data_IF_724944235630
#
_entry.id   IF_724944235630
#
_cell.length_a   1.000
_cell.length_b   1.000
_cell.length_c   1.000
_cell.angle_alpha   90.00
_cell.angle_beta   90.00
_cell.angle_gamma   90.00
#
_symmetry.space_group_name_H-M   'P 1'
#
loop_
_entity.id
_entity.type
_entity.pdbx_description
1 polymer ?
#
# COMPACT_ATOMS: atom_id res chain seq x y z
N UNK A 1 23.94 80.12 -46.89
CA UNK A 1 23.04 79.11 -46.83
C UNK A 1 24.15 77.63 -46.98
N UNK A 2 23.34 76.52 -45.98
CA UNK A 2 25.02 75.55 -45.70
C UNK A 2 24.21 74.03 -46.61
N UNK A 3 24.22 73.38 -47.38
CA UNK A 3 23.80 72.06 -47.83
C UNK A 3 24.21 70.96 -46.81
N UNK A 4 23.24 70.58 -45.88
CA UNK A 4 23.60 69.60 -44.97
C UNK A 4 23.85 68.37 -45.37
N UNK A 5 25.17 67.98 -45.25
CA UNK A 5 25.81 66.22 -45.56
C UNK A 5 25.18 65.56 -45.19
N UNK A 6 23.90 65.02 -45.18
CA UNK A 6 23.57 63.60 -44.36
C UNK A 6 24.53 62.27 -44.43
N UNK A 7 25.42 61.62 -43.37
CA UNK A 7 26.13 60.48 -43.71
C UNK A 7 25.90 59.19 -44.21
N UNK A 8 25.84 59.13 -45.33
CA UNK A 8 25.26 57.80 -45.46
C UNK A 8 26.05 56.02 -44.93
N UNK A 9 26.28 56.26 -43.71
CA UNK A 9 26.80 55.40 -42.50
C UNK A 9 25.98 54.51 -41.68
N UNK A 10 24.47 54.82 -41.38
CA UNK A 10 23.66 54.34 -40.34
C UNK A 10 22.82 53.74 -40.87
N UNK A 11 22.30 53.21 -42.54
CA UNK A 11 21.81 52.71 -43.22
C UNK A 11 21.75 51.52 -42.69
N UNK A 12 23.26 50.44 -42.12
CA UNK A 12 22.85 49.25 -42.08
C UNK A 12 22.49 48.77 -40.44
N UNK A 13 22.23 49.45 -39.25
CA UNK A 13 22.10 49.08 -38.31
C UNK A 13 20.69 49.23 -38.04
N UNK A 14 19.67 49.41 -38.96
CA UNK A 14 18.25 49.12 -39.14
C UNK A 14 17.67 47.95 -39.41
N UNK A 15 18.88 47.36 -40.24
CA UNK A 15 18.16 45.98 -41.37
C UNK A 15 18.65 44.71 -40.30
N UNK A 16 19.02 45.26 -39.20
CA UNK A 16 19.49 43.84 -38.09
C UNK A 16 18.33 43.65 -37.89
N UNK A 17 17.25 43.94 -37.03
CA UNK A 17 16.03 43.13 -36.94
C UNK A 17 15.22 42.92 -37.90
N UNK A 18 14.80 42.50 -39.12
CA UNK A 18 14.40 42.08 -40.09
C UNK A 18 14.70 40.71 -39.96
N UNK A 19 16.24 40.18 -40.02
CA UNK A 19 16.89 38.73 -40.39
C UNK A 19 16.31 37.66 -39.00
N UNK A 20 15.86 38.51 -37.80
CA UNK A 20 15.45 37.78 -36.38
C UNK A 20 13.77 37.00 -36.42
N UNK A 21 13.61 37.65 -37.66
CA UNK A 21 11.43 37.36 -37.74
C UNK A 21 12.07 35.81 -38.68
N UNK A 22 13.30 35.33 -39.29
CA UNK A 22 13.43 34.05 -40.06
C UNK A 22 13.84 33.08 -39.11
N UNK A 23 14.26 33.53 -37.89
CA UNK A 23 14.79 32.46 -36.86
C UNK A 23 13.05 31.14 -36.87
N UNK A 24 13.24 29.92 -37.64
CA UNK A 24 12.27 29.48 -37.73
C UNK A 24 11.88 29.25 -36.59
N UNK A 25 10.10 29.33 -36.24
CA UNK A 25 9.94 28.52 -34.80
C UNK A 25 10.46 27.00 -34.76
N UNK A 26 11.25 26.74 -33.76
CA UNK A 26 11.78 25.39 -33.79
C UNK A 26 10.72 24.40 -33.98
N UNK A 27 10.88 23.21 -34.81
CA UNK A 27 10.55 22.47 -34.86
C UNK A 27 10.11 21.40 -33.31
N UNK A 28 8.73 21.26 -32.73
CA UNK A 28 9.09 21.19 -31.25
C UNK A 28 10.20 19.94 -31.57
N UNK A 29 11.19 19.30 -31.15
CA UNK A 29 12.22 18.72 -30.95
C UNK A 29 11.17 17.19 -30.74
N UNK A 30 11.45 15.89 -31.84
CA UNK A 30 10.69 15.14 -30.93
C UNK A 30 10.86 14.32 -30.06
N UNK A 31 9.64 14.78 -28.95
CA UNK A 31 9.30 14.18 -28.00
C UNK A 31 10.10 12.46 -28.12
N UNK A 32 11.46 12.52 -26.85
CA UNK A 32 12.15 11.32 -26.97
C UNK A 32 11.27 10.59 -26.73
N UNK A 33 11.06 9.26 -27.50
CA UNK A 33 10.31 8.16 -27.24
C UNK A 33 11.06 7.55 -25.47
N UNK A 34 10.09 8.00 -24.87
CA UNK A 34 9.98 7.35 -23.14
C UNK A 34 9.62 5.72 -23.02
N UNK A 35 10.71 5.32 -23.07
CA UNK A 35 10.46 3.51 -22.55
C UNK A 35 9.94 3.44 -21.60
N UNK A 36 9.14 2.51 -21.29
CA UNK A 36 8.69 2.21 -19.73
C UNK A 36 9.67 2.05 -18.53
N UNK A 37 9.58 2.12 -17.57
CA UNK A 37 10.55 1.80 -16.35
C UNK A 37 10.15 0.43 -16.45
N UNK A 38 11.61 -0.54 -16.23
CA UNK A 38 11.32 -2.07 -16.29
C UNK A 38 10.55 -2.32 -15.07
N UNK A 39 10.12 -3.54 -14.69
CA UNK A 39 9.54 -4.39 -13.37
C UNK A 39 10.60 -3.66 -12.09
N UNK A 40 11.62 -4.12 -12.13
CA UNK A 40 12.93 -3.85 -10.98
C UNK A 40 12.56 -2.20 -10.63
N UNK A 41 12.45 -1.43 -11.28
CA UNK A 41 12.19 0.21 -11.21
C UNK A 41 10.86 0.33 -9.93
N UNK A 42 10.26 -0.52 -10.42
CA UNK A 42 8.48 -0.29 -9.76
C UNK A 42 9.00 -0.97 -8.17
N UNK A 43 9.34 -2.43 -8.11
CA UNK A 43 10.26 -2.87 -7.23
C UNK A 43 10.68 -1.69 -6.24
N UNK A 44 11.77 -1.40 -6.49
CA UNK A 44 12.73 -0.19 -6.21
C UNK A 44 12.01 0.86 -5.18
N UNK A 45 10.70 1.24 -6.22
CA UNK A 45 10.17 2.70 -5.86
C UNK A 45 8.72 2.21 -4.49
N UNK A 46 8.40 0.85 -4.14
CA UNK A 46 7.78 0.26 -3.40
C UNK A 46 7.79 1.44 -2.00
N UNK A 47 9.10 1.36 -1.99
CA UNK A 47 9.62 2.13 -0.20
C UNK A 47 10.14 3.45 -0.38
N UNK A 48 10.05 3.94 -2.02
CA UNK A 48 10.32 5.27 -1.64
C UNK A 48 9.79 6.08 -1.87
N UNK A 49 10.25 7.51 -0.98
CA UNK A 49 9.59 8.69 -0.39
C UNK A 49 8.71 9.02 -1.58
N UNK A 50 7.55 9.59 -1.07
CA UNK A 50 6.84 10.14 -2.24
C UNK A 50 7.85 11.29 -3.17
N UNK A 51 8.03 12.04 -2.58
CA UNK A 51 9.18 13.34 -3.56
C UNK A 51 10.42 12.90 -4.55
N UNK A 52 10.89 11.25 -4.28
CA UNK A 52 11.38 10.59 -4.72
C UNK A 52 10.86 9.66 -5.98
N UNK A 53 9.89 9.13 -5.50
CA UNK A 53 8.20 8.30 -6.59
C UNK A 53 8.02 9.84 -7.30
N UNK A 54 7.62 10.67 -6.98
CA UNK A 54 7.27 12.12 -8.56
C UNK A 54 8.51 12.41 -8.95
N UNK A 55 9.65 12.40 -8.63
CA UNK A 55 10.83 12.79 -9.79
C UNK A 55 11.13 11.68 -10.31
N UNK A 56 11.05 10.78 -9.92
CA UNK A 56 11.44 9.24 -11.01
C UNK A 56 10.59 8.79 -12.24
N UNK A 57 9.02 9.23 -11.25
CA UNK A 57 8.13 8.49 -12.55
C UNK A 57 7.56 9.71 -12.86
N UNK A 58 8.21 10.98 -13.14
CA UNK A 58 7.56 11.95 -14.13
C UNK A 58 7.68 11.66 -15.44
N UNK A 59 6.00 11.85 -15.65
CA UNK A 59 6.01 11.60 -17.16
C UNK A 59 6.17 10.22 -17.76
N UNK A 60 6.11 9.24 -16.94
CA UNK A 60 5.67 7.87 -16.70
C UNK A 60 4.21 7.62 -16.60
N UNK A 61 3.17 8.39 -15.90
CA UNK A 61 1.79 8.29 -15.73
C UNK A 61 1.32 7.35 -16.50
N UNK A 62 0.97 7.21 -18.26
CA UNK A 62 0.47 6.12 -18.98
C UNK A 62 1.33 4.95 -18.80
N UNK A 63 2.47 4.75 -18.42
CA UNK A 63 2.99 3.55 -18.39
C UNK A 63 1.98 2.45 -16.88
N UNK A 64 1.60 0.98 -17.40
CA UNK A 64 1.43 -0.08 -16.45
C UNK A 64 1.99 0.13 -15.36
N UNK A 65 3.20 0.24 -15.24
CA UNK A 65 3.94 -0.06 -14.20
C UNK A 65 3.80 0.78 -12.87
N UNK A 66 3.24 2.37 -13.61
CA UNK A 66 3.56 3.40 -12.43
C UNK A 66 1.85 3.14 -12.12
N UNK A 67 0.76 2.62 -12.76
CA UNK A 67 -0.69 2.45 -12.81
C UNK A 67 -0.22 0.86 -11.42
N UNK A 68 0.29 0.33 -11.42
CA UNK A 68 0.31 -0.66 -10.28
C UNK A 68 0.72 -0.47 -9.04
N UNK A 69 1.89 0.78 -9.37
CA UNK A 69 2.79 0.88 -8.33
C UNK A 69 2.20 1.45 -7.46
N UNK A 70 0.85 2.66 -8.00
CA UNK A 70 0.19 3.53 -7.37
C UNK A 70 -1.31 2.79 -6.36
N UNK A 71 -1.56 1.33 -7.13
CA UNK A 71 -2.10 0.41 -6.09
C UNK A 71 -1.73 -0.31 -5.21
N UNK A 72 -0.70 -0.85 -5.57
CA UNK A 72 -0.01 -1.17 -4.67
C UNK A 72 0.50 -0.44 -3.65
N UNK A 73 0.55 0.82 -3.49
CA UNK A 73 1.20 2.03 -2.24
C UNK A 73 0.01 2.27 -1.95
N UNK A 74 -1.03 2.59 -2.35
CA UNK A 74 -2.26 3.39 -1.73
C UNK A 74 -2.95 2.20 -1.16
N UNK A 75 -2.83 0.98 -1.14
CA UNK A 75 -3.47 -0.19 -0.66
C UNK A 75 -2.20 -0.92 0.65
N UNK A 76 -1.61 -0.36 0.81
CA UNK A 76 -0.55 -1.35 1.84
C UNK A 76 -0.95 -1.59 2.79
N UNK A 77 -1.57 -0.67 3.34
CA UNK A 77 -2.18 -0.79 4.68
C UNK A 77 -3.37 -2.30 5.29
N UNK A 78 -4.13 -2.04 3.71
CA UNK A 78 -5.34 -2.98 4.01
C UNK A 78 -5.46 -4.26 2.65
N UNK A 79 -4.44 -5.40 3.24
CA UNK A 79 -4.41 -6.29 1.92
C UNK A 79 -6.08 -6.84 1.33
N UNK A 80 -7.14 -6.57 1.82
CA UNK A 80 -8.39 -6.66 1.42
C UNK A 80 -8.57 -5.90 0.72
N UNK A 81 -8.37 -4.31 0.94
CA UNK A 81 -8.63 -3.77 -0.01
C UNK A 81 -7.49 -3.26 -1.80
N UNK A 82 -6.49 -4.17 -1.26
CA UNK A 82 -5.51 -4.63 -2.14
C UNK A 82 -5.85 -5.23 -3.25
N UNK A 83 -6.28 -6.44 -2.48
CA UNK A 83 -7.03 -8.10 -3.79
C UNK A 83 -7.72 -7.68 -4.89
N UNK A 84 -8.68 -6.20 -3.91
CA UNK A 84 -9.68 -6.26 -5.01
C UNK A 84 -9.12 -4.94 -6.11
N UNK A 85 -8.64 -4.24 -5.62
CA UNK A 85 -8.02 -3.22 -6.63
C UNK A 85 -7.06 -4.04 -7.67
N UNK A 86 -6.23 -5.10 -7.29
CA UNK A 86 -5.47 -5.48 -7.62
C UNK A 86 -6.19 -6.33 -8.89
N UNK A 87 -7.34 -6.85 -8.61
CA UNK A 87 -8.37 -7.63 -9.65
C UNK A 87 -8.68 -7.21 -10.66
N UNK A 88 -9.46 -5.78 -9.94
CA UNK A 88 -9.73 -4.92 -11.18
C UNK A 88 -8.67 -4.54 -12.36
N UNK A 89 -7.57 -3.69 -12.02
CA UNK A 89 -6.14 -3.63 -12.93
C UNK A 89 -5.99 -4.83 -13.55
N UNK A 90 -6.07 -6.40 -12.62
CA UNK A 90 -6.12 -7.31 -13.47
C UNK A 90 -6.74 -7.92 -14.73
N UNK A 91 -8.48 -6.78 -14.51
CA UNK A 91 -9.27 -7.11 -15.40
C UNK A 91 -9.37 -6.31 -16.51
N UNK A 92 -8.15 -4.65 -16.12
CA UNK A 92 -8.10 -4.32 -17.16
C UNK A 92 -6.62 -4.48 -18.12
N UNK A 93 -7.07 -5.44 -19.56
CA UNK A 93 -6.04 -6.47 -20.72
C UNK A 93 -5.26 -5.14 -20.87
N UNK A 94 -5.29 -3.88 -20.72
CA UNK A 94 -3.78 -3.10 -20.65
C UNK A 94 -2.58 -3.47 -20.11
N UNK A 95 -2.63 -4.09 -19.60
CA UNK A 95 -1.66 -4.40 -18.82
C UNK A 95 -0.67 -5.41 -19.10
N UNK A 96 1.02 -4.92 -19.31
CA UNK A 96 1.78 -5.72 -19.69
C UNK A 96 2.16 -6.94 -19.04
N UNK A 97 2.56 -8.59 -20.05
CA UNK A 97 2.24 -9.64 -18.87
C UNK A 97 2.95 -9.49 -17.78
N UNK A 98 4.10 -8.98 -17.83
CA UNK A 98 5.14 -9.26 -16.87
C UNK A 98 4.49 -7.61 -15.43
N UNK A 99 3.86 -6.85 -15.69
CA UNK A 99 3.15 -6.45 -14.52
C UNK A 99 1.85 -7.44 -14.03
N UNK A 100 1.20 -7.95 -14.86
CA UNK A 100 0.53 -8.89 -14.71
C UNK A 100 0.47 -9.98 -13.79
N UNK A 101 1.45 -10.65 -14.31
CA UNK A 101 2.00 -11.87 -13.40
C UNK A 101 2.63 -11.54 -11.91
N UNK A 102 3.21 -10.15 -11.66
CA UNK A 102 3.36 -9.54 -10.35
C UNK A 102 1.94 -8.94 -9.98
N UNK A 103 1.30 -8.68 -10.20
CA UNK A 103 -0.09 -8.17 -9.46
C UNK A 103 -0.93 -9.63 -8.88
N UNK A 104 -0.97 -10.82 -9.97
CA UNK A 104 -1.51 -12.00 -9.58
C UNK A 104 -0.52 -12.62 -8.00
N UNK A 105 0.72 -12.44 -8.02
CA UNK A 105 1.59 -12.66 -7.24
C UNK A 105 1.27 -12.11 -5.98
N UNK A 106 1.36 -10.97 -6.40
CA UNK A 106 0.68 -10.01 -4.72
C UNK A 106 -0.65 -9.84 -4.46
N UNK A 107 -1.50 -10.55 -5.21
CA UNK A 107 -3.00 -11.75 -5.12
C UNK A 107 -2.65 -12.15 -4.26
N UNK A 108 -1.84 -13.09 -4.57
CA UNK A 108 -2.12 -14.53 -3.71
C UNK A 108 -1.52 -14.52 -2.80
N UNK A 109 -0.15 -13.20 -2.50
CA UNK A 109 0.57 -13.06 -0.59
C UNK A 109 -0.68 -12.33 -0.24
N UNK A 110 -1.52 -11.54 -0.47
CA UNK A 110 -2.75 -10.38 0.26
C UNK A 110 -3.65 -11.93 0.39
N UNK A 111 -4.13 -12.77 -0.25
CA UNK A 111 -5.30 -13.78 0.43
C UNK A 111 -4.89 -14.75 1.33
N UNK A 112 -3.53 -15.53 1.50
CA UNK A 112 -2.59 -16.03 2.03
C UNK A 112 -2.23 -15.45 3.30
N UNK A 113 -2.08 -13.84 3.45
CA UNK A 113 -1.99 -13.31 4.54
C UNK A 113 -3.82 -13.29 5.57
N UNK A 114 -4.24 -12.95 4.75
CA UNK A 114 -5.72 -12.90 5.08
C UNK A 114 -5.94 -14.59 5.74
N UNK A 115 -6.15 -15.62 5.22
CA UNK A 115 -6.13 -16.66 5.74
C UNK A 115 -5.64 -16.84 7.08
N UNK A 116 -4.46 -16.60 6.82
CA UNK A 116 -3.66 -16.79 8.33
C UNK A 116 -4.07 -15.95 9.12
N UNK A 117 -4.46 -14.39 8.94
CA UNK A 117 -5.08 -13.96 10.06
C UNK A 117 -6.47 -14.62 10.51
N UNK A 118 -7.39 -14.41 9.53
CA UNK A 118 -8.67 -15.77 9.99
C UNK A 118 -8.19 -16.73 10.66
N UNK A 119 -7.31 -17.84 10.68
CA UNK A 119 -6.66 -18.61 11.38
C UNK A 119 -6.62 -18.13 12.77
N UNK A 120 -5.10 -17.25 13.10
CA UNK A 120 -5.24 -16.48 14.03
C UNK A 120 -6.38 -15.87 14.97
N UNK A 121 -7.42 -15.65 14.48
CA UNK A 121 -8.90 -14.88 14.98
C UNK A 121 -9.58 -16.11 15.90
N UNK A 122 -9.74 -17.45 14.95
CA UNK A 122 -10.36 -18.76 15.43
C UNK A 122 -9.65 -19.38 16.59
N UNK A 123 -8.49 -19.34 16.67
CA UNK A 123 -7.33 -19.36 17.25
C UNK A 123 -7.75 -18.59 18.76
N UNK A 124 -7.78 -17.07 18.95
CA UNK A 124 -7.65 -16.31 19.63
C UNK A 124 -9.55 -16.42 20.47
N UNK A 125 -10.12 -16.77 19.77
CA UNK A 125 -11.16 -16.99 19.86
C UNK A 125 -11.64 -18.37 20.96
N UNK A 126 -11.16 -19.53 20.07
CA UNK A 126 -11.23 -20.75 20.84
C UNK A 126 -10.01 -20.61 22.58
N UNK A 127 -9.45 -20.13 22.33
CA UNK A 127 -8.48 -19.90 23.85
C UNK A 127 -9.28 -18.97 24.57
N UNK A 128 -10.26 -17.61 24.42
CA UNK A 128 -10.76 -17.12 25.30
C UNK A 128 -12.16 -18.06 25.44
N UNK A 129 -12.61 -18.96 24.54
CA UNK A 129 -13.52 -19.61 25.24
C UNK A 129 -13.12 -21.18 26.11
N UNK A 130 -11.67 -21.17 26.25
CA UNK A 130 -11.11 -22.13 26.84
C UNK A 130 -10.94 -21.65 28.56
N UNK A 131 -10.68 -19.57 27.99
CA UNK A 131 -10.38 -19.84 29.62
C UNK A 131 -11.63 -19.13 30.54
N UNK A 132 -12.96 -18.93 29.69
CA UNK A 132 -14.20 -19.13 30.64
C UNK A 132 -14.63 -20.36 31.13
N UNK A 133 -14.27 -21.15 30.33
CA UNK A 133 -14.34 -22.69 30.82
C UNK A 133 -13.81 -23.07 31.96
N UNK A 134 -12.44 -22.48 31.91
CA UNK A 134 -11.51 -22.58 33.25
C UNK A 134 -12.24 -22.17 34.39
N UNK A 135 -12.30 -20.41 34.09
CA UNK A 135 -12.93 -19.55 35.39
C UNK A 135 -14.03 -20.18 35.45
N UNK A 136 -14.84 -20.34 34.49
CA UNK A 136 -16.37 -21.64 35.44
C UNK A 136 -16.07 -22.65 36.24
N UNK A 137 -15.01 -23.38 35.88
CA UNK A 137 -14.86 -24.30 36.34
C UNK A 137 -14.08 -23.89 38.09
N UNK A 138 -13.36 -23.23 37.96
CA UNK A 138 -12.75 -22.35 39.14
C UNK A 138 -13.44 -22.28 40.20
N UNK A 139 -14.69 -20.99 39.73
CA UNK A 139 -15.76 -20.63 40.12
C UNK A 139 -16.56 -21.71 41.04
N UNK A 140 -16.65 -22.91 40.37
CA UNK A 140 -17.73 -23.83 41.11
C UNK A 140 -16.96 -24.58 42.29
N UNK A 141 -15.66 -24.85 41.80
CA UNK A 141 -14.59 -25.58 42.88
C UNK A 141 -14.75 -24.60 44.00
N UNK A 142 -14.50 -23.12 43.58
CA UNK A 142 -14.60 -22.16 45.41
C UNK A 142 -16.09 -22.14 45.94
N UNK A 143 -17.46 -22.28 45.01
CA UNK A 143 -18.75 -22.41 45.65
C UNK A 143 -18.73 -23.84 46.77
N UNK A 144 -17.72 -24.76 45.91
CA UNK A 144 -17.86 -25.93 46.60
C UNK A 144 -17.32 -26.13 48.05
N UNK A 145 -15.81 -25.24 48.02
CA UNK A 145 -14.98 -25.18 48.90
C UNK A 145 -15.79 -24.27 49.80
N UNK A 146 -16.86 -22.86 49.74
CA UNK A 146 -17.55 -22.42 50.78
C UNK A 146 -18.25 -23.63 51.29
N UNK A 147 -19.20 -24.02 50.37
CA UNK A 147 -20.33 -25.12 51.27
C UNK A 147 -19.46 -26.19 52.23
N UNK A 148 -18.11 -26.84 51.70
CA UNK A 148 -17.61 -27.17 52.97
C UNK A 148 -17.33 -26.43 53.86
N UNK A 149 -17.01 -24.93 54.05
CA UNK A 149 -16.86 -24.72 54.91
C UNK A 149 -17.60 -24.43 56.20
N UNK A 150 -19.31 -24.35 55.47
CA UNK A 150 -20.60 -24.13 55.93
C UNK A 150 -20.87 -25.47 56.30
N UNK A 151 -20.56 -26.56 55.81
CA UNK A 151 -20.80 -28.33 56.70
C UNK A 151 -20.52 -27.47 57.83
N UNK A 152 -21.24 -27.51 59.08
CA UNK A 152 -21.01 -28.08 60.47
C UNK A 152 -20.06 -29.14 60.65
N UNK A 153 -19.30 -29.28 61.78
CA UNK A 153 -18.10 -30.00 61.55
C UNK A 153 -19.19 -31.16 62.20
N UNK A 154 -19.08 -32.55 61.93
CA UNK A 154 -20.33 -33.32 62.44
C UNK A 154 -19.90 -33.41 64.26
N UNK A 155 -20.48 -33.13 65.12
CA UNK A 155 -20.51 -33.02 66.14
C UNK A 155 -20.76 -34.20 66.69
N UNK A 156 -19.59 -34.92 67.80
CA UNK A 156 -19.18 -36.54 67.82
C UNK A 156 -20.78 -37.01 68.43
N UNK A 157 -21.27 -37.71 67.41
CA UNK A 157 -21.90 -38.97 68.26
C UNK A 157 -21.00 -40.65 68.64
N UNK A 158 -20.52 -40.39 69.64
CA UNK A 158 -20.58 -40.63 70.99
C UNK A 158 -22.35 -41.58 70.86
N UNK A 159 -21.62 -43.11 70.27
CA UNK A 159 -22.95 -43.87 70.18
C UNK A 159 -22.05 -44.81 70.48
N UNK A 160 -21.79 -45.41 71.83
CA UNK A 160 -21.00 -46.30 72.33
C UNK A 160 -21.81 -47.66 71.91
N UNK A 161 -21.35 -49.05 71.17
CA UNK A 161 -21.85 -50.11 71.03
C UNK A 161 -20.41 -51.34 71.64
N UNK A 162 -20.40 -51.45 72.52
CA UNK A 162 -20.39 -52.53 73.18
C UNK A 162 -21.12 -54.22 72.65
N UNK A 163 -20.38 -54.71 71.92
CA UNK A 163 -20.26 -56.32 71.89
C UNK A 163 -19.37 -56.42 71.05
#
# INVERSE_FOLDING_TARGET
MNPLLIPRRWLPLLALPLLAACAAPGRPAAAPIRYCLGGDALLISLDAPEDALRQRWQGYEACDGYRLLRVLRASRADPARLSGDLDKLLADKSLSPASAALARQQRQQAQALLRQQEQNDRLQQQLRDQQKRIDDQAAKLDALRRLELDLPKPNGLNGGSKR
#
